data_IF_664253580694
#
_entry.id   IF_664253580694
#
_cell.length_a   1.000
_cell.length_b   1.000
_cell.length_c   1.000
_cell.angle_alpha   90.00
_cell.angle_beta   90.00
_cell.angle_gamma   90.00
#
_symmetry.space_group_name_H-M   'P 1'
#
loop_
_entity.id
_entity.type
_entity.pdbx_description
1 polymer ?
#
# COMPACT_ATOMS: atom_id res chain seq x y z
N UNK A 1 5.69 -13.79 -28.89
CA UNK A 1 6.28 -13.39 -28.36
C UNK A 1 5.78 -12.48 -27.11
N UNK A 2 6.04 -12.96 -25.76
CA UNK A 2 6.47 -12.72 -24.25
C UNK A 2 5.70 -11.11 -24.09
N UNK A 3 4.74 -10.07 -23.89
CA UNK A 3 4.78 -8.74 -24.02
C UNK A 3 5.44 -8.64 -22.78
N UNK A 4 5.75 -6.84 -22.93
CA UNK A 4 6.91 -6.22 -21.85
C UNK A 4 5.80 -6.34 -20.83
N UNK A 5 4.62 -6.71 -20.56
CA UNK A 5 3.69 -6.50 -19.07
C UNK A 5 3.73 -7.78 -18.75
N UNK A 6 4.11 -8.66 -19.22
CA UNK A 6 4.28 -10.29 -18.60
C UNK A 6 5.56 -10.63 -18.22
N UNK A 7 6.45 -10.21 -18.81
CA UNK A 7 8.13 -9.83 -18.32
C UNK A 7 8.03 -9.08 -17.00
N UNK A 8 7.49 -8.14 -16.50
CA UNK A 8 6.88 -7.70 -15.25
C UNK A 8 6.58 -8.70 -14.41
N UNK A 9 5.71 -9.45 -14.05
CA UNK A 9 5.14 -10.18 -13.79
C UNK A 9 5.70 -11.88 -13.59
N UNK A 10 6.48 -12.55 -14.63
CA UNK A 10 7.24 -13.53 -14.23
C UNK A 10 8.04 -13.29 -13.34
N UNK A 11 8.87 -14.43 -12.82
CA UNK A 11 10.13 -14.62 -11.77
C UNK A 11 11.59 -13.69 -12.88
N UNK A 12 11.45 -13.59 -13.36
CA UNK A 12 12.52 -12.92 -14.10
C UNK A 12 12.67 -11.16 -13.85
N UNK A 13 13.87 -11.01 -13.49
CA UNK A 13 14.52 -9.65 -13.24
C UNK A 13 14.56 -8.79 -14.77
N UNK A 14 14.02 -9.28 -15.63
CA UNK A 14 13.80 -8.33 -16.84
C UNK A 14 13.09 -7.16 -17.06
N UNK A 15 11.62 -7.08 -16.30
CA UNK A 15 10.31 -6.29 -16.48
C UNK A 15 10.95 -5.31 -15.64
N UNK A 16 11.16 -5.69 -14.23
CA UNK A 16 11.62 -4.08 -12.98
C UNK A 16 12.68 -3.28 -13.85
N UNK A 17 13.63 -4.52 -14.46
CA UNK A 17 14.93 -3.68 -15.12
C UNK A 17 14.34 -2.66 -16.31
N UNK A 18 13.37 -3.10 -16.91
CA UNK A 18 12.69 -2.43 -18.48
C UNK A 18 11.77 -1.33 -17.51
N UNK A 19 11.05 -1.14 -16.41
CA UNK A 19 10.82 -0.05 -15.84
C UNK A 19 11.40 1.06 -15.51
N UNK A 20 12.61 0.39 -14.71
CA UNK A 20 13.63 1.28 -14.07
C UNK A 20 14.20 2.17 -15.54
N UNK A 21 14.99 1.04 -16.70
CA UNK A 21 15.35 2.06 -17.70
C UNK A 21 14.26 3.42 -18.21
N UNK A 22 12.95 2.78 -18.24
CA UNK A 22 11.59 3.68 -18.99
C UNK A 22 12.12 4.85 -18.22
N UNK A 23 11.95 4.74 -16.81
CA UNK A 23 11.90 5.53 -15.42
C UNK A 23 13.14 7.13 -15.60
N UNK A 24 14.41 6.29 -15.62
CA UNK A 24 15.53 6.87 -15.84
C UNK A 24 15.39 7.90 -17.13
N UNK A 25 14.66 7.43 -18.10
CA UNK A 25 15.04 7.99 -19.21
C UNK A 25 13.61 9.42 -19.25
N UNK A 26 12.54 8.73 -18.42
CA UNK A 26 11.52 9.87 -18.57
C UNK A 26 11.99 11.12 -18.27
N UNK A 27 12.87 11.37 -17.54
CA UNK A 27 13.17 12.99 -16.92
C UNK A 27 13.63 13.63 -18.16
N UNK A 28 14.76 13.24 -18.73
CA UNK A 28 15.44 13.25 -20.19
C UNK A 28 14.59 14.34 -21.35
N UNK A 29 13.47 13.05 -21.35
CA UNK A 29 12.65 13.29 -22.21
C UNK A 29 11.26 14.43 -22.24
N UNK A 30 10.93 14.77 -20.91
CA UNK A 30 10.69 15.91 -20.18
C UNK A 30 11.27 16.54 -19.11
N UNK A 31 11.59 17.49 -19.72
CA UNK A 31 12.76 18.16 -18.82
C UNK A 31 11.55 19.70 -17.85
N UNK A 32 10.54 18.99 -17.49
CA UNK A 32 10.01 19.83 -16.78
C UNK A 32 9.83 19.76 -14.90
N UNK A 33 10.35 20.74 -14.33
CA UNK A 33 10.68 20.65 -12.90
C UNK A 33 9.35 20.03 -12.14
N UNK A 34 7.99 20.84 -12.55
CA UNK A 34 6.73 20.09 -11.97
C UNK A 34 6.77 18.65 -12.00
N UNK A 35 6.66 18.19 -13.47
CA UNK A 35 6.18 16.59 -13.97
C UNK A 35 7.53 16.03 -13.05
N UNK A 36 9.01 16.28 -12.47
CA UNK A 36 9.97 15.64 -11.16
C UNK A 36 9.23 15.39 -10.26
N UNK A 37 8.44 16.62 -9.90
CA UNK A 37 8.03 16.84 -8.56
C UNK A 37 6.68 15.91 -8.25
N UNK A 38 6.39 15.89 -9.46
CA UNK A 38 4.70 14.82 -9.41
C UNK A 38 5.24 13.10 -9.16
N UNK A 39 6.50 13.09 -10.09
CA UNK A 39 6.92 11.85 -10.15
C UNK A 39 7.32 11.07 -8.74
N UNK A 40 8.45 12.29 -8.11
CA UNK A 40 8.48 12.03 -6.53
C UNK A 40 7.38 11.66 -5.52
N UNK A 41 6.61 12.61 -5.48
CA UNK A 41 5.21 12.24 -5.03
C UNK A 41 4.27 10.80 -5.61
N UNK A 42 4.66 10.65 -6.74
CA UNK A 42 3.63 9.09 -7.11
C UNK A 42 4.95 7.81 -6.44
N UNK A 43 6.34 8.46 -6.48
CA UNK A 43 7.30 7.14 -5.86
C UNK A 43 7.04 6.90 -4.10
N UNK A 44 6.57 8.17 -4.19
CA UNK A 44 6.61 8.14 -2.32
C UNK A 44 5.25 7.13 -1.95
N UNK A 45 4.32 7.55 -2.16
CA UNK A 45 2.67 7.20 -2.37
C UNK A 45 2.67 5.74 -3.08
N UNK A 46 3.76 5.18 -3.84
CA UNK A 46 3.83 4.15 -4.08
C UNK A 46 4.38 3.62 -3.43
N UNK A 47 5.48 3.45 -2.19
CA UNK A 47 6.18 2.94 -1.48
C UNK A 47 4.96 2.73 -0.25
N UNK A 48 4.32 3.63 -0.05
CA UNK A 48 3.15 3.59 1.27
C UNK A 48 2.17 2.67 0.29
N UNK A 49 1.53 2.49 -0.55
CA UNK A 49 0.90 1.75 -1.25
C UNK A 49 1.37 0.24 -1.02
N UNK A 50 2.80 -0.17 -1.71
CA UNK A 50 3.34 -1.01 -1.70
C UNK A 50 3.37 -2.28 -0.20
N UNK A 51 3.59 -1.05 1.02
CA UNK A 51 2.75 -1.75 2.15
C UNK A 51 2.42 -2.24 2.02
N UNK A 52 0.77 -1.30 2.14
CA UNK A 52 -0.73 -0.86 2.43
C UNK A 52 -1.08 -2.34 1.65
N UNK A 53 -0.29 -2.18 0.09
CA UNK A 53 -1.04 -3.69 -0.41
C UNK A 53 -0.99 -5.16 -0.18
N UNK A 54 0.36 -5.32 0.39
CA UNK A 54 1.10 -6.26 1.25
C UNK A 54 0.21 -6.47 2.39
N UNK A 55 -0.18 -5.48 3.34
CA UNK A 55 -0.92 -6.35 4.43
C UNK A 55 -2.43 -6.32 3.82
N UNK A 56 -3.25 -5.47 2.64
CA UNK A 56 -4.53 -5.67 2.93
C UNK A 56 -4.67 -6.60 2.06
N UNK A 57 -3.79 -6.90 0.59
CA UNK A 57 -3.78 -8.23 -0.74
C UNK A 57 -3.65 -9.59 -0.13
N UNK A 58 -2.82 -9.90 0.82
CA UNK A 58 -2.22 -10.68 1.50
C UNK A 58 -2.26 -11.32 1.95
N UNK A 59 -2.51 -10.31 3.73
CA UNK A 59 -2.99 -10.78 4.77
C UNK A 59 -4.19 -10.73 4.92
N UNK A 60 -4.92 -9.86 4.44
CA UNK A 60 -6.48 -9.66 4.68
C UNK A 60 -6.68 -8.54 5.80
N UNK A 61 -6.16 -7.37 6.17
CA UNK A 61 -5.93 -6.67 7.17
C UNK A 61 -6.04 -5.48 6.44
N UNK A 62 -7.31 -5.18 6.52
CA UNK A 62 -7.63 -3.70 6.49
C UNK A 62 -7.53 -2.74 7.12
N UNK A 63 -6.19 -1.71 6.87
CA UNK A 63 -5.92 -0.21 7.76
C UNK A 63 -6.45 0.94 7.25
N UNK A 64 -6.90 1.68 8.54
CA UNK A 64 -7.16 3.32 8.23
C UNK A 64 -6.15 4.26 8.70
N UNK A 65 -5.30 3.33 9.20
CA UNK A 65 -3.78 4.39 10.38
C UNK A 65 -2.74 4.49 9.88
N UNK A 66 -2.64 4.49 8.14
CA UNK A 66 -1.28 4.40 7.60
C UNK A 66 -0.36 5.52 7.89
N UNK A 67 -1.39 6.46 7.57
CA UNK A 67 -0.81 7.79 7.28
C UNK A 67 0.22 8.44 8.72
N UNK A 68 -0.31 7.45 9.66
CA UNK A 68 -0.21 7.83 11.29
C UNK A 68 1.43 7.51 11.24
N UNK A 69 1.82 5.84 10.81
CA UNK A 69 2.89 5.82 10.40
C UNK A 69 4.16 6.08 9.18
N UNK A 70 3.18 6.89 8.53
CA UNK A 70 3.92 7.72 7.63
C UNK A 70 4.40 9.08 8.39
N UNK A 71 3.07 9.66 9.24
CA UNK A 71 3.58 11.23 9.43
C UNK A 71 4.39 10.87 11.16
N UNK A 72 4.80 9.71 11.67
CA UNK A 72 5.31 9.42 12.30
C UNK A 72 7.15 8.83 11.85
N UNK A 73 7.33 8.73 10.36
CA UNK A 73 8.29 8.49 10.55
C UNK A 73 9.10 10.16 10.08
N UNK A 74 8.27 10.45 9.13
CA UNK A 74 8.11 12.11 8.78
C UNK A 74 8.71 13.13 10.11
N UNK A 75 7.77 12.84 10.80
CA UNK A 75 7.79 13.89 12.73
C UNK A 75 9.75 13.64 12.92
N UNK A 76 9.69 11.97 13.09
CA UNK A 76 10.85 11.54 14.09
C UNK A 76 12.06 11.86 13.31
N UNK A 77 12.26 11.48 11.47
CA UNK A 77 13.53 11.94 10.96
C UNK A 77 13.47 13.85 11.17
N UNK A 78 12.78 14.47 10.82
CA UNK A 78 12.32 16.10 11.51
C UNK A 78 13.22 15.85 12.49
N UNK A 79 12.57 15.85 13.47
CA UNK A 79 13.13 15.86 15.08
C UNK A 79 14.40 15.67 15.24
N UNK A 80 14.96 14.61 14.78
CA UNK A 80 16.44 14.24 14.78
C UNK A 80 17.15 15.21 14.06
N UNK A 81 16.90 15.54 12.55
CA UNK A 81 17.67 16.81 11.81
C UNK A 81 18.13 17.62 12.65
N UNK A 82 16.04 18.36 12.75
CA UNK A 82 16.44 19.32 13.32
C UNK A 82 17.13 20.04 14.54
N UNK A 83 16.68 18.59 15.33
CA UNK A 83 16.72 19.16 17.31
C UNK A 83 18.30 18.82 17.90
N UNK A 84 18.39 17.46 16.89
CA UNK A 84 19.37 16.79 17.84
C UNK A 84 20.99 16.87 16.48
N UNK A 85 20.65 17.42 15.27
CA UNK A 85 21.73 17.56 14.38
C UNK A 85 22.28 16.88 13.51
N UNK A 86 21.33 15.12 14.26
CA UNK A 86 21.64 13.65 12.96
C UNK A 86 22.09 13.75 12.01
N UNK A 87 22.70 13.03 10.62
CA UNK A 87 22.44 12.70 9.59
C UNK A 87 21.52 12.75 9.37
N UNK A 88 21.00 12.83 7.78
CA UNK A 88 19.32 12.90 7.61
C UNK A 88 19.38 11.12 7.59
N UNK A 89 20.17 10.29 7.39
CA UNK A 89 19.96 8.76 7.14
C UNK A 89 19.55 8.20 8.94
N UNK A 90 20.09 9.00 9.67
CA UNK A 90 20.15 8.12 11.20
C UNK A 90 18.71 8.67 11.34
N UNK A 91 18.43 9.77 11.07
CA UNK A 91 16.52 10.45 11.16
C UNK A 91 15.90 9.50 10.64
N UNK A 92 15.91 8.88 8.83
CA UNK A 92 15.37 7.88 8.49
C UNK A 92 15.09 7.01 9.24
N UNK A 93 16.28 6.30 9.72
CA UNK A 93 16.39 4.84 10.64
C UNK A 93 15.71 4.88 11.52
N UNK A 94 16.03 6.26 12.77
CA UNK A 94 15.18 6.20 13.88
C UNK A 94 14.01 6.69 13.81
N UNK A 95 13.04 6.83 12.74
CA UNK A 95 11.72 7.12 12.32
C UNK A 95 11.42 5.77 11.73
N UNK A 96 11.62 5.08 10.88
CA UNK A 96 11.49 3.67 11.15
C UNK A 96 11.74 2.84 12.07
N UNK A 97 12.24 2.72 13.11
CA UNK A 97 12.32 1.89 13.74
C UNK A 97 11.19 2.58 14.91
N UNK A 98 10.78 3.44 15.02
CA UNK A 98 10.24 3.76 15.82
C UNK A 98 8.77 3.74 15.40
N UNK A 99 8.26 4.08 14.22
CA UNK A 99 7.21 3.19 13.84
C UNK A 99 6.78 1.66 13.56
N UNK A 100 7.81 0.51 13.29
CA UNK A 100 7.90 -0.53 13.98
C UNK A 100 7.85 -1.33 15.03
N UNK A 101 8.13 -0.42 16.50
CA UNK A 101 8.01 -0.53 17.40
C UNK A 101 6.66 0.24 17.90
N UNK A 102 5.98 1.14 17.76
CA UNK A 102 4.90 1.58 17.69
C UNK A 102 3.86 0.30 17.27
N UNK A 103 4.37 -0.09 15.51
CA UNK A 103 3.17 -0.80 14.97
C UNK A 103 3.61 -2.15 15.70
N UNK A 104 4.35 -2.70 16.35
CA UNK A 104 3.99 -3.88 17.41
C UNK A 104 3.23 -3.67 18.10
N UNK A 105 3.60 -2.81 19.26
CA UNK A 105 2.92 -2.36 20.06
C UNK A 105 1.97 -2.43 19.95
N UNK A 106 0.65 -2.02 19.40
CA UNK A 106 -0.64 -1.12 18.44
C UNK A 106 -0.87 -2.70 18.16
N UNK A 107 -0.18 -3.34 16.75
CA UNK A 107 -0.75 -4.64 16.73
C UNK A 107 -0.71 -5.90 17.43
N UNK A 108 0.18 -6.10 18.23
CA UNK A 108 -0.54 -7.14 19.42
C UNK A 108 -2.23 -7.17 19.73
N UNK A 109 -1.90 -5.89 20.09
CA UNK A 109 -3.71 -6.32 20.51
C UNK A 109 -5.05 -5.79 19.88
N UNK A 110 -4.40 -5.04 18.58
CA UNK A 110 -5.48 -4.86 17.25
C UNK A 110 -5.86 -6.05 16.69
N UNK A 111 -4.72 -6.89 16.53
CA UNK A 111 -4.58 -7.96 15.29
C UNK A 111 -5.76 -9.59 15.83
N UNK A 112 -6.19 -8.95 17.43
CA UNK A 112 -7.21 -9.92 17.86
C UNK A 112 -8.45 -9.37 17.72
N UNK A 113 -8.96 -8.69 16.76
CA UNK A 113 -9.86 -8.03 16.12
C UNK A 113 -10.50 -8.91 15.20
N UNK A 114 -11.58 -8.82 14.84
CA UNK A 114 -12.25 -9.01 13.58
C UNK A 114 -11.92 -7.65 12.16
N UNK A 115 -11.44 -8.66 11.05
CA UNK A 115 -11.19 -7.13 10.15
C UNK A 115 -12.00 -5.91 9.82
N UNK A 116 -13.45 -5.88 10.25
CA UNK A 116 -14.09 -4.47 10.70
C UNK A 116 -13.66 -3.89 11.37
N UNK A 117 -13.58 -4.30 12.82
CA UNK A 117 -13.37 -3.84 14.25
C UNK A 117 -11.61 -3.59 13.82
N UNK A 118 -10.67 -4.11 13.34
CA UNK A 118 -9.09 -3.61 13.00
C UNK A 118 -9.15 -2.51 12.13
N UNK A 119 -10.20 -2.34 11.50
CA UNK A 119 -10.15 -0.93 10.22
C UNK A 119 -10.65 -0.04 11.45
N UNK A 120 -11.83 0.00 12.21
CA UNK A 120 -11.80 0.69 13.14
C UNK A 120 -11.02 1.19 14.24
N UNK A 121 -9.83 0.30 15.11
CA UNK A 121 -9.07 0.32 15.71
C UNK A 121 -8.14 1.00 14.93
N UNK A 122 -7.67 0.95 13.83
CA UNK A 122 -6.34 1.74 13.08
C UNK A 122 -7.10 2.91 13.26
N UNK A 123 -8.06 3.18 12.56
CA UNK A 123 -8.29 4.20 12.86
C UNK A 123 -8.23 5.69 13.93
N UNK A 124 -8.97 4.89 14.74
CA UNK A 124 -8.54 5.23 16.08
C UNK A 124 -7.22 5.68 16.35
N UNK A 125 -6.09 4.52 16.45
CA UNK A 125 -5.04 5.04 16.04
C UNK A 125 -4.21 5.87 15.49
N UNK A 126 -5.04 5.89 13.93
CA UNK A 126 -4.36 7.19 13.29
C UNK A 126 -4.96 8.58 14.10
N UNK A 127 -5.97 8.81 14.53
CA UNK A 127 -6.82 10.14 14.97
C UNK A 127 -6.07 10.52 16.40
N UNK A 128 -5.56 9.46 17.68
CA UNK A 128 -4.44 9.81 18.27
C UNK A 128 -3.00 9.87 17.74
N UNK A 129 -2.30 9.82 17.15
CA UNK A 129 -1.20 9.94 16.87
C UNK A 129 -1.41 11.72 15.95
N UNK A 130 -2.30 11.85 15.44
CA UNK A 130 -2.62 13.12 15.12
C UNK A 130 -2.92 14.01 15.83
N UNK A 131 -3.64 13.44 17.49
CA UNK A 131 -3.98 14.36 18.22
C UNK A 131 -2.52 14.74 19.47
N UNK A 132 -1.35 13.45 18.97
CA UNK A 132 -0.29 13.66 19.74
C UNK A 132 0.54 14.35 18.76
N UNK A 133 0.78 14.84 17.34
CA UNK A 133 1.55 15.37 16.68
C UNK A 133 1.20 17.16 17.20
N UNK A 134 -0.50 17.33 17.26
CA UNK A 134 -0.90 18.69 17.56
C UNK A 134 -0.62 18.92 18.69
N UNK A 135 -0.72 18.54 20.01
CA UNK A 135 -0.99 18.75 21.45
C UNK A 135 0.56 18.69 21.45
N UNK A 136 1.99 18.08 21.35
CA UNK A 136 3.01 18.61 21.55
C UNK A 136 3.73 19.27 20.93
N UNK A 137 2.99 20.67 20.95
CA UNK A 137 3.73 22.01 20.33
C UNK A 137 5.38 22.17 20.69
N UNK A 138 5.73 21.80 21.86
CA UNK A 138 7.12 21.75 21.78
C UNK A 138 7.93 20.83 21.31
N UNK A 139 8.05 20.02 20.48
CA UNK A 139 8.31 19.27 19.95
C UNK A 139 7.86 19.56 18.13
N UNK A 140 6.53 18.87 17.94
CA UNK A 140 6.53 19.25 16.59
C UNK A 140 5.89 20.44 16.01
N UNK A 141 6.14 21.66 16.70
CA UNK A 141 5.23 22.79 16.48
C UNK A 141 3.75 22.96 16.34
N UNK A 142 3.51 21.53 16.46
CA UNK A 142 1.75 21.80 16.59
C UNK A 142 1.24 22.49 14.93
N UNK A 143 -0.02 22.90 15.26
CA UNK A 143 -0.73 23.51 14.38
C UNK A 143 -0.29 24.39 13.53
N UNK A 144 1.31 25.15 13.70
CA UNK A 144 2.16 25.92 13.01
C UNK A 144 2.50 25.54 12.24
N UNK A 145 2.95 23.59 12.45
CA UNK A 145 3.77 23.25 11.72
C UNK A 145 5.16 23.13 11.95
N UNK A 146 6.34 22.45 11.59
CA UNK A 146 7.47 21.80 12.15
C UNK A 146 7.87 22.42 10.83
N UNK A 147 9.14 23.77 10.62
CA UNK A 147 9.75 24.18 9.61
C UNK A 147 11.57 24.06 9.64
N UNK A 148 12.29 24.24 8.97
CA UNK A 148 13.97 24.40 9.05
C UNK A 148 14.15 22.86 8.66
N UNK A 149 13.56 22.06 8.53
CA UNK A 149 13.58 20.28 8.06
C UNK A 149 15.51 21.06 6.47
N UNK A 150 16.09 19.93 7.16
CA UNK A 150 17.40 20.20 5.92
C UNK A 150 17.30 19.26 5.06
N UNK A 151 17.18 19.95 3.49
CA UNK A 151 17.47 18.75 2.11
C UNK A 151 18.21 17.50 2.98
N UNK A 152 18.08 16.69 2.17
CA UNK A 152 18.26 15.13 2.36
C UNK A 152 20.09 15.87 1.69
N UNK A 153 20.78 15.34 2.54
CA UNK A 153 22.05 15.11 2.89
C UNK A 153 22.32 13.62 2.82
N UNK A 154 22.95 12.92 1.86
CA UNK A 154 23.30 11.22 1.75
C UNK A 154 25.16 11.56 1.30
N UNK A 155 25.84 11.19 2.39
CA UNK A 155 27.71 11.46 2.26
C UNK A 155 27.97 12.43 1.46
N UNK A 156 28.05 14.06 1.64
CA UNK A 156 28.21 14.99 2.09
C UNK A 156 27.25 15.54 -0.12
N UNK A 157 26.65 14.88 -0.28
CA UNK A 157 25.78 14.99 -1.55
C UNK A 157 24.20 15.72 -1.22
N UNK A 158 24.20 16.78 -1.26
CA UNK A 158 22.98 17.34 -1.00
C UNK A 158 21.78 17.40 -2.29
N UNK A 159 20.58 16.94 -1.88
CA UNK A 159 19.39 16.17 -2.91
C UNK A 159 18.75 18.10 -2.61
N UNK A 160 18.57 18.69 -3.94
CA UNK A 160 18.07 20.23 -3.58
C UNK A 160 16.67 20.22 -4.59
N UNK A 161 17.18 19.48 -5.92
CA UNK A 161 15.82 19.85 -7.03
C UNK A 161 15.52 18.04 -7.24
N UNK A 162 14.01 18.85 -7.58
CA UNK A 162 13.42 17.39 -7.48
C UNK A 162 13.41 17.30 -8.76
N UNK A 163 14.68 17.04 -9.42
CA UNK A 163 16.08 15.71 -10.05
C UNK A 163 16.27 15.04 -9.64
N UNK A 164 17.20 15.36 -8.59
CA UNK A 164 17.53 14.52 -7.05
C UNK A 164 17.05 14.06 -6.53
N UNK A 165 15.58 14.47 -5.86
CA UNK A 165 15.05 13.56 -5.59
C UNK A 165 13.85 12.65 -6.29
N UNK A 166 14.12 12.43 -7.51
CA UNK A 166 13.77 11.58 -8.62
C UNK A 166 14.93 10.26 -8.38
N UNK A 167 15.67 11.02 -8.89
CA UNK A 167 16.74 10.03 -8.62
C UNK A 167 17.25 8.96 -7.62
N UNK A 168 16.59 9.68 -6.56
CA UNK A 168 16.76 9.15 -5.22
C UNK A 168 15.76 8.17 -4.91
N UNK A 169 14.60 8.60 -5.17
CA UNK A 169 13.10 7.52 -4.75
C UNK A 169 13.05 7.02 -5.84
N UNK A 170 12.69 6.83 -7.24
CA UNK A 170 12.78 5.90 -7.95
C UNK A 170 13.52 4.33 -8.07
N UNK A 171 14.87 4.30 -7.26
CA UNK A 171 15.75 2.72 -6.98
C UNK A 171 15.20 2.48 -5.66
N UNK A 172 14.19 3.21 -4.69
CA UNK A 172 14.31 2.99 -3.44
C UNK A 172 12.54 2.54 -3.57
N UNK A 173 11.84 3.23 -4.51
CA UNK A 173 10.45 2.47 -4.76
C UNK A 173 10.83 0.91 -5.61
N UNK A 174 11.73 1.27 -6.30
CA UNK A 174 11.76 0.02 -6.88
C UNK A 174 12.70 -1.58 -6.47
N UNK A 175 13.49 -0.56 -5.06
CA UNK A 175 13.95 -2.01 -4.22
C UNK A 175 12.84 -2.71 -3.41
N UNK A 176 11.99 -1.25 -3.11
CA UNK A 176 10.81 -1.81 -2.35
C UNK A 176 9.47 -2.86 -2.62
N UNK A 177 9.68 -2.56 -4.13
CA UNK A 177 8.92 -3.77 -4.98
C UNK A 177 9.42 -4.68 -5.06
N UNK A 178 10.69 -5.20 -5.25
CA UNK A 178 11.60 -5.92 -5.47
C UNK A 178 12.01 -6.50 -4.26
N UNK A 179 11.22 -5.92 -2.75
CA UNK A 179 11.25 -6.50 -1.50
C UNK A 179 10.17 -7.27 -1.53
N UNK A 180 9.25 -6.60 -1.32
CA UNK A 180 7.59 -6.59 -1.31
C UNK A 180 7.09 -8.00 -2.37
N UNK A 181 7.72 -7.96 -3.30
CA UNK A 181 8.06 -9.14 -4.51
C UNK A 181 8.31 -10.59 -3.75
N UNK A 182 9.65 -10.74 -3.55
CA UNK A 182 10.36 -11.65 -2.83
C UNK A 182 9.65 -12.06 -1.34
N UNK A 183 9.18 -11.29 -0.43
CA UNK A 183 8.95 -11.65 0.85
C UNK A 183 7.10 -12.28 0.03
N UNK A 184 6.75 -11.77 -0.83
CA UNK A 184 5.43 -12.25 -1.03
C UNK A 184 5.60 -13.82 -1.72
N UNK A 185 6.66 -14.07 -2.30
CA UNK A 185 7.25 -15.36 -2.88
C UNK A 185 7.75 -16.11 -2.31
N UNK A 186 8.42 -15.56 -1.09
CA UNK A 186 9.34 -16.57 -0.33
C UNK A 186 7.66 -17.40 0.61
N UNK A 187 8.20 -18.57 1.84
CA UNK A 187 7.12 -19.49 3.00
C UNK A 187 6.57 -17.75 3.41
N UNK A 188 6.45 -17.06 3.66
CA UNK A 188 6.22 -15.60 4.19
C UNK A 188 4.83 -15.42 3.68
N UNK A 189 4.60 -15.35 1.79
CA UNK A 189 3.54 -15.01 1.33
C UNK A 189 2.84 -16.02 1.38
N UNK A 190 3.29 -17.29 0.92
CA UNK A 190 2.56 -18.64 0.85
C UNK A 190 1.43 -18.69 2.39
N UNK A 191 2.10 -18.10 3.70
CA UNK A 191 1.44 -18.65 4.76
C UNK A 191 0.30 -17.55 4.80
N UNK A 192 0.65 -15.81 4.37
CA UNK A 192 -0.34 -15.32 4.18
C UNK A 192 -1.27 -15.42 3.33
N UNK A 193 -0.97 -15.68 2.15
CA UNK A 193 -2.03 -15.84 1.27
C UNK A 193 -3.23 -17.21 1.76
N UNK A 194 -2.88 -18.12 2.70
CA UNK A 194 -3.65 -19.08 3.02
C UNK A 194 -4.26 -18.29 4.20
N UNK A 195 -3.78 -17.45 5.12
CA UNK A 195 -4.71 -16.72 6.09
C UNK A 195 -5.51 -15.68 5.27
N UNK A 196 -5.23 -15.06 4.20
CA UNK A 196 -6.26 -14.36 3.62
C UNK A 196 -7.86 -15.38 2.88
N UNK A 197 -7.27 -16.64 2.64
CA UNK A 197 -8.40 -17.48 2.16
C UNK A 197 -9.10 -17.92 3.46
N UNK A 198 -8.49 -18.46 4.38
CA UNK A 198 -9.21 -18.53 5.66
C UNK A 198 -8.35 -18.82 7.06
N UNK A 199 -8.38 -17.99 7.71
CA UNK A 199 -7.97 -17.77 8.94
C UNK A 199 -8.00 -19.25 9.91
N UNK A 200 -8.82 -19.87 10.05
CA UNK A 200 -9.36 -20.89 10.84
C UNK A 200 -8.74 -21.97 10.19
N UNK A 201 -9.04 -22.01 8.82
CA UNK A 201 -8.23 -23.31 8.16
C UNK A 201 -6.60 -23.34 7.81
N UNK A 202 -6.10 -22.06 8.27
CA UNK A 202 -4.52 -21.96 7.99
C UNK A 202 -4.18 -22.04 9.68
N UNK A 203 -4.96 -22.27 10.52
CA UNK A 203 -4.70 -21.92 12.20
C UNK A 203 -4.62 -23.64 12.18
N UNK A 204 -5.44 -24.38 11.57
CA UNK A 204 -5.87 -25.96 11.86
C UNK A 204 -4.63 -26.74 11.01
N UNK A 205 -3.79 -26.37 10.23
CA UNK A 205 -2.64 -26.97 9.60
C UNK A 205 -1.36 -26.60 10.07
N UNK A 206 -1.39 -25.38 11.41
CA UNK A 206 -0.25 -25.20 12.11
C UNK A 206 0.29 -24.19 11.93
N UNK A 207 -0.36 -23.21 10.61
CA UNK A 207 0.09 -22.03 10.05
C UNK A 207 -0.53 -20.62 11.51
N UNK A 208 0.51 -20.21 12.38
CA UNK A 208 0.49 -18.98 13.09
C UNK A 208 0.35 -17.96 12.42
N UNK A 209 -1.20 -17.52 12.55
CA UNK A 209 -1.71 -16.79 11.81
C UNK A 209 -1.39 -15.03 12.27
N UNK A 210 -1.42 -14.93 13.87
CA UNK A 210 -1.15 -14.07 14.79
C UNK A 210 -0.02 -13.58 14.53
N UNK A 211 1.20 -14.10 14.14
CA UNK A 211 2.35 -13.55 14.19
C UNK A 211 2.89 -13.51 12.38
N UNK A 212 2.34 -13.96 11.61
CA UNK A 212 2.60 -12.93 10.36
C UNK A 212 1.86 -11.92 9.97
N UNK A 213 0.44 -12.02 10.26
CA UNK A 213 -0.48 -10.70 10.40
C UNK A 213 0.74 -9.57 10.95
N UNK A 214 0.70 -9.39 11.88
CA UNK A 214 1.82 -8.89 12.85
C UNK A 214 3.15 -8.44 12.32
N UNK A 215 3.73 -9.55 11.56
CA UNK A 215 5.02 -9.25 10.83
C UNK A 215 4.83 -8.24 9.93
N UNK A 216 3.77 -8.53 8.57
CA UNK A 216 3.56 -7.90 7.45
C UNK A 216 2.77 -6.54 8.22
N UNK A 217 2.12 -6.34 9.23
CA UNK A 217 2.35 -4.87 10.18
C UNK A 217 3.26 -4.43 10.12
N UNK A 218 4.06 -4.72 10.68
CA UNK A 218 4.97 -3.97 10.97
C UNK A 218 6.07 -3.38 9.58
N UNK A 219 5.96 -4.58 8.81
CA UNK A 219 6.50 -4.04 7.61
C UNK A 219 6.15 -3.04 6.66
N UNK A 220 4.83 -3.05 6.93
CA UNK A 220 3.80 -2.09 6.26
C UNK A 220 4.19 -0.67 6.62
N UNK A 221 4.00 -0.72 8.32
CA UNK A 221 4.46 0.48 8.71
C UNK A 221 6.03 0.84 8.65
N UNK A 222 6.40 -0.01 8.21
CA UNK A 222 8.17 0.67 7.84
C UNK A 222 8.64 0.92 6.26
N UNK A 223 6.93 0.48 5.33
CA UNK A 223 7.39 0.97 3.89
C UNK A 223 6.85 2.53 4.15
N UNK A 224 5.70 2.87 4.68
CA UNK A 224 5.00 4.33 5.19
C UNK A 224 6.16 4.89 5.99
N UNK A 225 6.68 4.58 7.10
CA UNK A 225 7.54 5.34 7.49
C UNK A 225 8.75 6.31 6.79
N UNK A 226 9.41 5.07 5.98
CA UNK A 226 10.13 5.41 4.91
C UNK A 226 9.97 6.81 4.08
N UNK A 227 8.47 6.62 3.42
CA UNK A 227 8.10 7.59 2.50
C UNK A 227 7.75 8.89 3.07
N UNK A 228 7.41 8.91 4.13
CA UNK A 228 7.21 9.86 5.49
C UNK A 228 8.34 10.45 5.66
N UNK A 229 9.84 10.02 6.10
CA UNK A 229 10.44 10.51 6.27
C UNK A 229 11.42 11.00 5.22
N UNK A 230 11.43 10.60 3.88
CA UNK A 230 11.63 11.04 2.85
C UNK A 230 10.63 12.24 2.53
N UNK A 231 9.56 11.99 2.42
CA UNK A 231 8.35 13.57 2.41
C UNK A 231 8.93 14.79 2.88
N UNK A 232 9.18 14.36 4.36
CA UNK A 232 9.40 15.48 4.97
C UNK A 232 10.97 15.99 5.04
N UNK A 233 11.56 15.68 4.34
CA UNK A 233 12.56 16.13 3.48
C UNK A 233 12.99 16.59 2.41
N UNK A 234 11.99 16.19 1.29
CA UNK A 234 11.47 16.90 0.00
C UNK A 234 10.70 18.33 0.52
N UNK A 235 9.47 18.17 0.77
CA UNK A 235 9.12 19.56 1.35
C UNK A 235 9.84 20.72 2.19
N UNK A 236 10.72 20.05 3.16
CA UNK A 236 11.16 20.74 3.90
C UNK A 236 10.32 21.53 5.02
N UNK A 237 9.02 20.88 5.10
CA UNK A 237 8.34 21.87 5.55
C UNK A 237 6.98 20.49 5.91
N UNK A 238 6.62 20.40 7.33
CA UNK A 238 5.36 19.15 7.84
C UNK A 238 4.57 19.81 8.63
N UNK A 239 2.85 19.78 8.24
CA UNK A 239 1.92 20.14 9.21
C UNK A 239 1.44 18.76 9.61
N UNK A 240 0.16 18.73 10.71
CA UNK A 240 -0.13 17.87 11.54
C UNK A 240 -1.01 17.23 10.29
N UNK A 241 -1.82 18.22 9.54
CA UNK A 241 -2.83 18.13 8.94
C UNK A 241 -2.65 17.18 8.05
N UNK A 242 -1.09 17.31 7.11
CA UNK A 242 -1.46 16.13 6.35
C UNK A 242 -1.11 14.68 6.11
N UNK A 243 -1.11 14.07 8.13
CA UNK A 243 -1.05 13.07 8.53
C UNK A 243 -2.85 12.78 8.98
N UNK A 244 -3.45 13.23 8.70
CA UNK A 244 -5.20 12.51 8.97
C UNK A 244 -5.58 11.90 8.34
N UNK A 245 -6.49 11.15 8.68
CA UNK A 245 -6.84 9.71 8.60
C UNK A 245 -7.41 9.79 7.32
N UNK A 246 -8.15 11.16 6.53
CA UNK A 246 -7.99 11.55 5.17
C UNK A 246 -7.16 10.63 4.34
N UNK A 247 -5.50 11.18 5.09
CA UNK A 247 -4.67 10.46 4.03
C UNK A 247 -4.32 9.15 3.98
N UNK A 248 -4.89 8.63 5.17
CA UNK A 248 -4.84 7.12 4.81
C UNK A 248 -6.35 6.49 4.30
N UNK A 249 -7.36 6.92 4.34
CA UNK A 249 -8.27 6.96 2.76
C UNK A 249 -7.66 6.92 1.45
N UNK A 250 -6.90 8.20 1.45
CA UNK A 250 -6.24 8.69 0.16
C UNK A 250 -5.23 7.28 -0.16
N UNK A 251 -4.44 7.06 0.78
CA UNK A 251 -3.94 5.77 0.51
C UNK A 251 -4.06 4.53 0.36
N UNK A 252 -5.32 4.05 0.77
CA UNK A 252 -6.07 2.94 0.15
C UNK A 252 -6.72 3.11 -0.93
N UNK A 253 -7.57 4.32 -1.73
CA UNK A 253 -7.95 4.83 -2.77
C UNK A 253 -6.77 4.35 -3.91
N UNK A 254 -5.79 4.94 -3.60
CA UNK A 254 -4.01 4.55 -3.99
C UNK A 254 -4.16 2.89 -4.87
N UNK A 255 -4.18 1.94 -3.51
CA UNK A 255 -4.27 0.64 -3.87
C UNK A 255 -5.14 0.00 -4.01
N UNK A 256 -6.63 0.36 -4.23
CA UNK A 256 -7.85 -0.01 -4.32
C UNK A 256 -7.99 0.09 -6.28
N UNK A 257 -7.60 1.24 -6.51
CA UNK A 257 -7.16 1.71 -7.53
C UNK A 257 -6.26 0.74 -8.88
N UNK A 258 -5.39 1.22 -7.95
CA UNK A 258 -4.09 -0.22 -8.33
C UNK A 258 -4.40 -1.23 -8.83
N UNK A 259 -5.45 -2.50 -7.96
CA UNK A 259 -5.55 -3.07 -7.67
C UNK A 259 -4.40 -3.91 -6.51
N UNK A 260 -5.67 -3.85 -5.44
CA UNK A 260 -4.98 -4.43 -4.26
C UNK A 260 -4.68 -5.54 -3.73
N UNK A 261 -4.74 -6.89 -5.04
CA UNK A 261 -4.07 -7.73 -4.85
C UNK A 261 -2.66 -7.98 -5.81
N UNK A 262 -2.45 -6.74 -6.54
CA UNK A 262 -1.46 -7.19 -7.29
C UNK A 262 0.07 -6.26 -6.57
N UNK A 263 1.24 -6.46 -6.61
CA UNK A 263 2.14 -5.80 -5.96
C UNK A 263 2.65 -4.44 -6.64
N UNK A 264 2.55 -4.34 -8.27
CA UNK A 264 2.52 -3.48 -9.07
C UNK A 264 1.45 -2.89 -9.23
N UNK A 265 0.34 -2.72 -8.61
CA UNK A 265 -1.01 -2.48 -8.41
C UNK A 265 -0.89 -0.66 -7.93
N UNK A 266 0.23 -0.58 -6.40
CA UNK A 266 -0.02 0.60 -6.16
C UNK A 266 1.21 1.57 -6.71
N UNK A 267 1.97 1.22 -7.52
CA UNK A 267 2.48 2.18 -8.69
C UNK A 267 1.32 2.60 -9.92
N UNK A 268 0.38 1.91 -10.17
CA UNK A 268 0.17 2.10 -11.45
C UNK A 268 -1.64 3.33 -10.61
N UNK A 269 -1.72 2.58 -9.11
CA UNK A 269 -2.85 3.61 -8.39
C UNK A 269 -2.11 4.64 -8.23
N UNK A 270 -0.89 4.78 -7.82
CA UNK A 270 -0.42 6.39 -7.00
C UNK A 270 -0.32 7.35 -8.15
N UNK A 271 0.39 6.91 -9.66
CA UNK A 271 0.06 7.26 -11.27
C UNK A 271 -1.22 7.99 -11.14
N UNK A 272 -1.88 6.85 -11.12
CA UNK A 272 -3.51 7.58 -11.76
C UNK A 272 -4.37 8.32 -10.82
N UNK A 273 -3.87 8.15 -9.50
CA UNK A 273 -4.13 9.37 -8.43
C UNK A 273 -3.87 10.38 -8.65
N UNK A 274 -2.19 10.42 -8.28
CA UNK A 274 -1.62 12.03 -8.62
C UNK A 274 -1.81 12.27 -9.51
N UNK A 275 -1.84 11.79 -10.76
CA UNK A 275 -1.89 12.70 -12.15
C UNK A 275 -3.54 12.70 -11.90
N UNK A 276 -4.36 12.51 -12.05
CA UNK A 276 -6.20 12.72 -11.63
C UNK A 276 -6.06 13.93 -10.61
N UNK A 277 -5.62 14.01 -9.49
CA UNK A 277 -5.73 14.84 -8.49
C UNK A 277 -5.47 16.21 -9.13
N UNK A 278 -4.01 16.21 -9.27
CA UNK A 278 -3.78 17.10 -9.94
C UNK A 278 -3.83 17.91 -11.90
N UNK A 279 -4.58 16.98 -12.38
CA UNK A 279 -5.71 17.47 -13.84
C UNK A 279 -6.89 17.85 -13.28
N UNK A 280 -7.25 17.75 -12.00
CA UNK A 280 -8.59 18.05 -11.37
C UNK A 280 -8.32 19.21 -10.79
N UNK A 281 -7.02 19.56 -10.39
CA UNK A 281 -7.18 20.62 -9.78
C UNK A 281 -6.90 22.11 -10.98
N UNK A 282 -6.14 21.70 -12.24
CA UNK A 282 -6.50 22.48 -13.36
C UNK A 282 -7.95 22.77 -13.79
N UNK A 283 -8.71 21.46 -13.99
CA UNK A 283 -9.68 21.64 -14.80
C UNK A 283 -10.84 21.76 -13.86
N UNK A 284 -10.78 21.51 -12.16
CA UNK A 284 -12.60 22.11 -11.39
C UNK A 284 -12.40 23.46 -11.59
N UNK A 285 -11.62 24.23 -11.57
CA UNK A 285 -11.83 26.10 -11.54
C UNK A 285 -12.38 26.53 -12.55
N UNK A 286 -12.14 25.76 -13.73
CA UNK A 286 -12.69 26.28 -14.69
C UNK A 286 -13.73 25.98 -15.45
N UNK A 287 -14.84 24.93 -14.90
CA UNK A 287 -15.65 24.37 -15.08
C UNK A 287 -16.90 25.19 -13.69
N UNK A 288 -16.14 25.21 -12.69
CA UNK A 288 -17.19 25.64 -11.62
C UNK A 288 -16.06 26.83 -10.63
N UNK A 289 -16.38 27.93 -10.96
CA UNK A 289 -16.15 29.66 -10.08
C UNK A 289 -15.99 29.03 -8.74
N UNK A 290 -15.04 29.29 -8.15
CA UNK A 290 -14.72 29.04 -6.51
C UNK A 290 -14.96 27.66 -6.22
N UNK A 291 -14.77 26.45 -6.57
CA UNK A 291 -14.49 25.03 -5.95
C UNK A 291 -13.14 25.41 -5.58
N UNK A 292 -13.38 24.51 -4.12
CA UNK A 292 -11.97 24.43 -3.56
C UNK A 292 -11.32 22.64 -3.36
N UNK A 293 -10.69 22.82 -2.89
CA UNK A 293 -10.64 20.90 -2.43
C UNK A 293 -11.12 20.41 -2.10
N UNK A 294 -12.25 20.90 -1.52
CA UNK A 294 -13.82 19.49 -1.15
C UNK A 294 -14.27 18.94 -2.46
N UNK A 295 -14.09 19.54 -3.10
CA UNK A 295 -15.03 18.92 -4.69
C UNK A 295 -13.91 17.65 -4.97
N UNK A 296 -12.44 17.44 -4.90
CA UNK A 296 -11.79 16.91 -5.21
C UNK A 296 -11.99 15.37 -4.58
N UNK A 297 -12.41 15.33 -3.30
CA UNK A 297 -12.57 14.32 -2.20
C UNK A 297 -13.91 13.92 -2.69
N UNK A 298 -14.99 14.48 -2.83
CA UNK A 298 -16.47 13.89 -3.52
C UNK A 298 -15.98 13.34 -4.78
N UNK A 299 -15.07 14.04 -5.40
CA UNK A 299 -14.78 13.06 -6.95
C UNK A 299 -14.20 11.97 -6.78
N UNK A 300 -13.20 11.66 -5.61
CA UNK A 300 -12.32 10.49 -5.25
C UNK A 300 -13.34 9.29 -5.32
N UNK A 301 -14.45 10.09 -4.34
CA UNK A 301 -15.13 9.29 -3.59
C UNK A 301 -16.32 8.41 -4.44
N UNK A 302 -16.65 9.29 -5.99
CA UNK A 302 -17.58 8.61 -6.98
C UNK A 302 -16.84 7.81 -7.80
N UNK A 303 -15.41 7.96 -8.30
CA UNK A 303 -13.77 7.62 -8.83
C UNK A 303 -14.32 6.03 -8.18
N UNK A 304 -13.77 6.21 -6.53
CA UNK A 304 -13.93 4.79 -6.06
C UNK A 304 -14.73 3.67 -5.69
N UNK A 305 -16.05 4.67 -6.10
CA UNK A 305 -17.45 3.90 -6.58
C UNK A 305 -17.81 3.35 -7.84
N UNK A 306 -17.58 3.74 -8.33
CA UNK A 306 -17.35 3.68 -10.09
C UNK A 306 -16.28 2.62 -10.39
N UNK A 307 -15.04 2.78 -9.92
CA UNK A 307 -13.63 1.47 -9.72
C UNK A 307 -14.94 -0.11 -9.25
N UNK A 308 -15.08 0.45 -8.43
CA UNK A 308 -15.38 -0.91 -7.41
C UNK A 308 -16.78 -1.77 -8.31
N UNK A 309 -17.59 -0.98 -8.73
CA UNK A 309 -18.50 -1.53 -9.13
C UNK A 309 -18.10 -1.80 -11.16
N UNK A 310 -17.35 -1.48 -11.68
CA UNK A 310 -16.85 -2.04 -13.21
C UNK A 310 -15.63 -2.30 -13.05
N UNK A 311 -14.60 -2.28 -12.11
CA UNK A 311 -13.59 -2.61 -12.44
C UNK A 311 -13.02 -3.13 -11.18
N UNK A 312 -13.23 -4.48 -10.28
CA UNK A 312 -13.86 -4.76 -9.07
C UNK A 312 -12.30 -5.18 -8.90
N UNK A 313 -11.04 -5.58 -9.66
CA UNK A 313 -9.72 -6.00 -9.88
C UNK A 313 -9.34 -4.63 -9.66
N UNK A 314 -9.04 -3.82 -10.43
CA UNK A 314 -8.39 -2.88 -9.94
C UNK A 314 -7.83 -2.49 -11.77
N UNK A 315 -7.27 -1.55 -11.97
CA UNK A 315 -7.02 -0.93 -12.75
C UNK A 315 -5.69 -1.58 -13.85
N UNK A 316 -5.09 -2.36 -13.09
CA UNK A 316 -3.77 -2.81 -13.56
C UNK A 316 -4.15 -4.80 -14.36
N UNK A 317 -5.22 -5.07 -13.29
CA UNK A 317 -5.81 -6.57 -13.77
C UNK A 317 -6.67 -6.44 -15.37
N UNK A 318 -7.51 -5.11 -15.36
CA UNK A 318 -8.36 -5.09 -16.58
C UNK A 318 -7.48 -4.58 -17.27
N UNK A 319 -6.39 -3.41 -17.72
CA UNK A 319 -5.66 -3.61 -18.56
C UNK A 319 -5.07 -4.43 -19.34
N UNK A 320 -4.21 -5.64 -18.43
CA UNK A 320 -3.83 -6.63 -18.52
C UNK A 320 -4.82 -8.08 -19.59
N UNK A 321 -6.11 -7.56 -18.63
CA UNK A 321 -7.49 -8.36 -19.67
C UNK A 321 -7.49 -7.92 -20.79
N UNK A 322 -7.76 -6.52 -21.19
CA UNK A 322 -7.53 -5.96 -22.28
C UNK A 322 -7.13 -6.05 -23.34
N UNK A 323 -5.20 -5.97 -23.07
CA UNK A 323 -4.14 -6.60 -24.05
C UNK A 323 -4.09 -7.78 -24.47
N UNK A 324 -4.46 -8.83 -23.16
CA UNK A 324 -4.08 -10.21 -23.43
C UNK A 324 -5.63 -10.65 -24.18
N UNK A 325 -6.33 -9.97 -24.88
CA UNK A 325 -7.53 -10.59 -25.56
C UNK A 325 -7.52 -9.84 -26.68
N UNK A 326 -6.96 -8.85 -27.06
CA UNK A 326 -6.16 -8.70 -28.69
C UNK A 326 -4.85 -9.10 -29.55
N UNK A 327 -4.27 -9.79 -28.08
CA UNK A 327 -2.72 -11.01 -28.73
C UNK A 327 -3.38 -12.43 -28.02
N UNK A 328 -4.13 -12.94 -28.99
CA UNK A 328 -4.65 -14.42 -28.34
C UNK A 328 -3.72 -15.70 -27.64
N UNK A 329 -4.02 -15.82 -26.94
CA UNK A 329 -3.10 -16.73 -26.14
C UNK A 329 -4.26 -17.28 -26.15
N UNK A 330 -4.34 -18.89 -27.22
CA UNK A 330 -4.88 -20.23 -27.22
C UNK A 330 -4.50 -20.42 -25.97
N UNK A 331 -6.03 -21.02 -24.72
CA UNK A 331 -5.90 -21.63 -23.64
C UNK A 331 -5.50 -22.89 -23.87
N UNK A 332 -4.99 -23.87 -23.42
CA UNK A 332 -4.71 -24.43 -23.40
C UNK A 332 -5.83 -25.56 -23.15
N UNK A 333 -6.40 -26.39 -23.66
CA UNK A 333 -7.38 -26.90 -23.20
C UNK A 333 -7.15 -27.83 -22.13
N UNK A 334 -8.52 -27.83 -21.11
CA UNK A 334 -8.41 -28.20 -19.71
C UNK A 334 -8.10 -29.31 -20.06
N UNK A 335 -7.20 -30.04 -19.12
CA UNK A 335 -7.13 -31.78 -18.54
C UNK A 335 -8.26 -32.28 -18.51
N UNK A 336 -9.28 -32.88 -18.67
CA UNK A 336 -10.26 -33.41 -18.56
C UNK A 336 -10.63 -34.14 -16.77
N UNK A 337 -11.14 -33.75 -16.12
CA UNK A 337 -11.29 -34.09 -14.79
C UNK A 337 -11.78 -35.09 -14.73
N UNK A 338 -10.60 -36.27 -14.66
CA UNK A 338 -11.03 -37.63 -14.13
C UNK A 338 -12.20 -37.36 -12.69
N UNK A 339 -13.11 -38.08 -13.45
CA UNK A 339 -14.73 -37.79 -12.72
C UNK A 339 -14.22 -38.49 -11.09
N UNK A 340 -13.95 -38.19 -10.02
CA UNK A 340 -14.17 -38.40 -8.72
C UNK A 340 -15.40 -39.08 -8.75
N UNK A 341 -15.40 -40.59 -8.49
CA UNK A 341 -16.62 -41.32 -8.12
C UNK A 341 -17.16 -40.85 -6.94
N UNK A 342 -17.76 -40.41 -6.93
CA UNK A 342 -19.16 -40.54 -6.13
C UNK A 342 -19.16 -42.17 -5.44
N UNK A 343 -18.56 -42.14 -4.22
CA UNK A 343 -19.16 -43.60 -3.85
C UNK A 343 -20.79 -43.27 -2.78
N UNK A 344 -21.55 -43.51 -3.53
CA UNK A 344 -22.90 -44.17 -3.25
C UNK A 344 -23.23 -44.54 -2.03
N UNK A 345 -24.15 -42.80 -1.58
CA UNK A 345 -24.38 -43.18 0.08
C UNK A 345 -26.00 -42.80 -0.13
N UNK A 346 -26.18 -44.04 -0.74
CA UNK A 346 -28.00 -44.60 -0.73
C UNK A 346 -27.56 -45.80 -0.79
N UNK A 347 -27.93 -46.78 0.53
CA UNK A 347 -28.36 -48.10 0.48
C UNK A 347 -28.26 -48.50 2.22
N UNK A 348 -29.30 -47.70 3.46
CA UNK A 348 -29.53 -48.08 4.33
C UNK A 348 -30.56 -47.60 5.48
N UNK A 349 -32.51 -47.60 4.85
CA UNK A 349 -33.55 -47.40 5.25
C UNK A 349 -33.60 -48.81 5.51
N UNK A 350 -33.97 -49.62 6.69
CA UNK A 350 -34.33 -50.61 6.94
C UNK A 350 -35.08 -50.07 8.04
N UNK A 351 -36.75 -50.28 8.06
CA UNK A 351 -37.79 -50.07 9.27
C UNK A 351 -37.85 -50.89 10.16
N UNK A 352 -37.87 -50.87 11.59
CA UNK A 352 -37.66 -51.00 12.61
C UNK A 352 -39.24 -51.41 12.89
N UNK A 353 -39.76 -53.00 12.44
CA UNK A 353 -40.91 -53.24 12.55
C UNK A 353 -41.50 -53.61 14.14
N UNK A 354 -42.16 -52.86 14.18
CA UNK A 354 -42.77 -52.53 15.78
C UNK A 354 -43.85 -54.11 15.50
N UNK A 355 -43.53 -54.71 15.80
CA UNK A 355 -44.36 -55.93 16.83
C UNK A 355 -45.19 -56.38 17.86
N UNK A 356 -46.32 -55.84 18.00
CA UNK A 356 -46.38 -56.29 19.35
C UNK A 356 -46.78 -57.44 19.89
N UNK A 357 -47.34 -57.90 20.79
CA UNK A 357 -47.73 -58.83 21.31
C UNK A 357 -47.33 -59.94 22.13
N UNK A 358 -48.19 -59.68 23.63
CA UNK A 358 -48.28 -60.66 24.66
C UNK A 358 -47.40 -61.67 25.35
N UNK A 359 -46.66 -61.22 26.74
CA UNK A 359 -47.42 -62.16 27.83
C UNK A 359 -46.90 -61.52 28.77
#
# INVERSE_FOLDING_TARGET
MKTGIDLLYNRSLKGPLLLLAILLVLPIVIPSPYVHGMMVLVGLYTIVGTGLSMLMGYAGQISLGHAAFYGMGAYMSAICTVKLGWPALAGILAGILVAIVIAYIIGVPALKLTEHYLGLATLGFGVIIFIFFKQLKSVTGGLDGFSGIPALNVFGIEFVTDMDYYYLVWPLVLCGILFARNVIQSRVGRALRSIHGSEVASNAIGVNSQTYKLQVFMMSAAYAAVAGSLYAHYITFISPQLFEATASINFLIMVIIGGVANIWGPLVGAMAFVFLSEGLKEVIPMVISNAGGEFEIVFFGILLVALLIYMPEGLLPSLQKLVGKQFGTKKAKPVAATPVVTASAEQAETPVRMAGGDK
#
